data_IF_908784290582
#
_entry.id   IF_908784290582
#
_cell.length_a   1.000
_cell.length_b   1.000
_cell.length_c   1.000
_cell.angle_alpha   90.00
_cell.angle_beta   90.00
_cell.angle_gamma   90.00
#
_symmetry.space_group_name_H-M   'P 1'
#
loop_
_entity.id
_entity.type
_entity.pdbx_description
1 polymer ?
#
# COMPACT_ATOMS: atom_id res chain seq x y z
N UNK A 1 4.65 -22.64 -9.67
CA UNK A 1 5.45 -21.70 -10.67
C UNK A 1 4.00 -20.74 -10.48
N UNK A 2 4.57 -20.00 -9.12
CA UNK A 2 3.74 -18.41 -8.65
C UNK A 2 4.40 -17.03 -9.05
N UNK A 3 3.70 -16.66 -10.22
CA UNK A 3 3.67 -15.61 -10.44
C UNK A 3 4.36 -14.81 -11.14
N UNK A 4 4.74 -14.34 -12.31
CA UNK A 4 5.94 -13.51 -13.19
C UNK A 4 5.15 -11.98 -12.85
N UNK A 5 4.71 -11.81 -11.63
CA UNK A 5 4.10 -10.01 -11.23
C UNK A 5 5.29 -9.69 -11.72
N UNK A 6 4.43 -8.50 -12.48
CA UNK A 6 5.27 -6.79 -12.80
C UNK A 6 5.84 -6.33 -11.28
N UNK A 7 7.23 -6.04 -11.32
CA UNK A 7 7.45 -4.90 -10.71
C UNK A 7 6.98 -3.66 -10.86
N UNK A 8 6.53 -2.90 -10.21
CA UNK A 8 5.65 -1.73 -10.30
C UNK A 8 6.12 -0.22 -9.47
N UNK A 9 6.80 0.91 -9.85
CA UNK A 9 7.18 1.95 -8.41
C UNK A 9 5.72 2.53 -8.26
N UNK A 10 5.52 2.66 -6.94
CA UNK A 10 4.82 3.61 -6.62
C UNK A 10 5.24 4.75 -5.57
N UNK A 11 5.15 6.11 -5.73
CA UNK A 11 5.13 7.70 -5.22
C UNK A 11 3.87 8.24 -4.20
N UNK A 12 3.99 8.74 -3.90
CA UNK A 12 3.14 9.35 -3.00
C UNK A 12 2.21 8.79 -2.41
N UNK A 13 2.84 7.65 -1.71
CA UNK A 13 1.40 6.57 -1.61
C UNK A 13 0.93 6.82 -0.11
N UNK A 14 -0.14 6.28 0.16
CA UNK A 14 -1.02 6.37 1.28
C UNK A 14 -1.29 5.07 1.39
N UNK A 15 -1.73 4.54 3.04
CA UNK A 15 -2.42 3.04 3.08
C UNK A 15 -3.76 3.68 3.42
N UNK A 16 -4.79 2.85 2.99
CA UNK A 16 -6.75 3.09 2.79
C UNK A 16 -7.03 1.85 3.49
N UNK A 17 -7.74 1.65 4.31
CA UNK A 17 -8.45 0.67 4.51
C UNK A 17 -9.89 0.54 4.22
N UNK A 18 -10.23 -0.63 3.89
CA UNK A 18 -11.48 -1.23 3.64
C UNK A 18 -12.55 -0.37 4.20
N UNK A 19 -14.20 -0.03 4.08
CA UNK A 19 -14.89 0.52 4.66
C UNK A 19 -15.12 -0.37 5.87
N UNK A 20 -15.27 0.06 6.84
CA UNK A 20 -15.34 -0.64 7.92
C UNK A 20 -16.86 -0.47 9.11
N UNK A 21 -17.67 -1.17 8.70
CA UNK A 21 -19.05 -0.67 9.34
C UNK A 21 -18.57 -1.50 11.16
N UNK A 22 -19.44 -0.80 12.15
CA UNK A 22 -19.05 -1.11 13.46
C UNK A 22 -19.63 -2.57 14.23
N UNK A 23 -20.44 -3.63 12.71
CA UNK A 23 -20.17 -4.76 12.53
C UNK A 23 -19.38 -5.65 11.64
N UNK A 24 -18.18 -4.89 11.35
CA UNK A 24 -17.09 -5.13 10.53
C UNK A 24 -15.86 -6.19 11.51
N UNK A 25 -16.25 -7.36 11.44
CA UNK A 25 -14.90 -7.82 11.97
C UNK A 25 -13.36 -7.10 12.49
N UNK A 26 -12.21 -6.96 12.92
CA UNK A 26 -11.14 -6.30 12.46
C UNK A 26 -10.26 -7.13 11.83
N UNK A 27 -10.29 -8.60 11.58
CA UNK A 27 -9.92 -9.28 10.79
C UNK A 27 -10.09 -8.95 9.21
N UNK A 28 -11.14 -8.87 9.36
CA UNK A 28 -12.25 -8.37 7.76
C UNK A 28 -11.36 -6.99 7.36
N UNK A 29 -11.24 -6.49 8.05
CA UNK A 29 -10.73 -4.95 7.27
C UNK A 29 -9.31 -5.39 6.79
N UNK A 30 -9.74 -4.79 5.43
CA UNK A 30 -8.16 -4.98 4.59
C UNK A 30 -7.60 -3.72 4.22
N UNK A 31 -6.35 -3.90 4.00
CA UNK A 31 -5.57 -2.42 3.69
C UNK A 31 -5.17 -2.40 2.36
N UNK A 32 -5.44 -1.48 1.77
CA UNK A 32 -5.63 -1.24 0.40
C UNK A 32 -4.30 -0.12 -0.06
N UNK A 33 -3.41 0.16 -0.82
CA UNK A 33 -2.39 0.96 -1.43
C UNK A 33 -3.27 1.89 -2.15
N UNK A 34 -3.13 3.42 -1.96
CA UNK A 34 -3.14 4.42 -3.19
C UNK A 34 -1.92 5.70 -3.02
N UNK A 35 -2.01 5.74 -4.32
CA UNK A 35 -0.70 6.53 -4.85
C UNK A 35 -0.57 6.82 -6.43
N UNK A 36 0.49 7.34 -6.53
CA UNK A 36 1.08 7.50 -8.40
C UNK A 36 2.31 6.50 -8.67
N UNK A 37 1.77 5.58 -9.62
CA UNK A 37 2.59 4.02 -10.32
C UNK A 37 3.49 5.23 -11.18
N UNK A 38 4.56 4.48 -11.31
CA UNK A 38 5.08 4.28 -12.83
C UNK A 38 5.79 2.52 -12.86
N UNK A 39 5.89 2.91 -14.31
CA UNK A 39 6.06 1.28 -15.28
C UNK A 39 5.22 0.69 -14.87
N UNK A 40 3.45 0.61 -14.84
CA UNK A 40 2.30 0.03 -14.96
C UNK A 40 2.07 -0.17 -16.23
N UNK A 41 2.18 -1.77 -16.57
CA UNK A 41 1.73 -1.77 -17.87
C UNK A 41 0.72 -1.63 -18.65
N UNK A 42 -0.62 -0.86 -17.50
CA UNK A 42 -2.12 -0.68 -17.76
C UNK A 42 -2.02 0.98 -18.06
N UNK A 43 -1.71 1.57 -16.79
CA UNK A 43 -1.55 2.84 -16.29
C UNK A 43 -0.01 3.58 -16.80
N UNK A 44 -0.58 4.85 -16.93
CA UNK A 44 0.44 5.74 -17.73
C UNK A 44 1.06 6.47 -16.46
N UNK A 45 2.37 6.45 -16.48
CA UNK A 45 3.03 7.05 -15.26
C UNK A 45 3.00 8.36 -14.89
N UNK A 46 2.80 8.25 -13.10
CA UNK A 46 2.12 9.70 -12.62
C UNK A 46 0.64 9.27 -12.57
N UNK A 47 -0.12 7.91 -12.67
CA UNK A 47 -1.39 8.06 -12.16
C UNK A 47 -1.72 7.50 -11.25
N UNK A 48 -2.66 8.15 -10.62
CA UNK A 48 -3.08 7.77 -9.06
C UNK A 48 -3.94 6.85 -9.07
N UNK A 49 -3.90 5.49 -8.29
CA UNK A 49 -3.84 4.56 -8.40
C UNK A 49 -4.66 3.96 -6.98
N UNK A 50 -5.96 3.42 -6.78
CA UNK A 50 -5.91 2.53 -5.54
C UNK A 50 -5.84 1.30 -5.98
N UNK A 51 -4.89 0.57 -5.11
CA UNK A 51 -4.21 -0.84 -5.80
C UNK A 51 -5.47 -1.89 -4.87
N UNK A 52 -5.39 -3.26 -5.27
CA UNK A 52 -5.97 -4.17 -4.24
C UNK A 52 -5.79 -4.44 -3.39
N UNK A 53 -6.35 -5.41 -2.37
CA UNK A 53 -5.93 -5.93 -0.83
C UNK A 53 -4.35 -5.67 -1.60
N UNK A 54 -3.49 -5.35 0.09
CA UNK A 54 -2.25 -5.97 0.40
C UNK A 54 -2.34 -7.27 1.29
N UNK A 55 -1.20 -8.11 0.47
CA UNK A 55 -1.49 -9.68 0.84
C UNK A 55 -0.04 -9.77 1.52
N UNK A 56 1.03 -8.92 1.09
CA UNK A 56 2.24 -9.53 2.20
C UNK A 56 2.99 -7.98 2.12
N UNK A 57 3.82 -7.78 2.83
CA UNK A 57 5.01 -6.78 2.49
C UNK A 57 6.21 -7.04 3.43
N UNK A 58 7.15 -6.69 2.28
CA UNK A 58 8.48 -7.30 2.71
C UNK A 58 9.37 -5.42 2.47
N UNK A 59 10.09 -5.17 3.29
CA UNK A 59 10.62 -4.07 3.18
C UNK A 59 9.73 -2.83 2.64
N UNK A 60 10.20 -2.28 1.68
CA UNK A 60 9.61 -1.35 0.92
C UNK A 60 8.64 -2.08 -0.05
N UNK A 61 8.78 -3.01 -0.46
CA UNK A 61 7.50 -4.01 -1.37
C UNK A 61 6.46 -4.23 -0.96
N UNK A 62 5.69 -4.18 -1.47
CA UNK A 62 3.67 -4.95 -1.13
C UNK A 62 3.92 -6.09 -2.52
N UNK A 63 3.00 -6.66 -1.81
CA UNK A 63 2.71 -7.63 -2.59
C UNK A 63 1.32 -7.37 -2.64
N UNK A 64 0.35 -7.74 -3.62
CA UNK A 64 -0.88 -7.46 -4.36
C UNK A 64 -1.91 -8.75 -4.78
N UNK A 65 -3.00 -8.77 -5.29
CA UNK A 65 -3.14 -9.82 -6.45
C UNK A 65 -2.43 -10.11 -7.39
N UNK A 66 -2.40 -8.87 -8.51
CA UNK A 66 -1.58 -9.05 -9.48
C UNK A 66 -0.28 -8.19 -9.77
N UNK A 67 1.02 -7.26 -8.56
CA UNK A 67 1.48 -6.33 -8.87
C UNK A 67 2.06 -6.87 -7.59
N UNK A 68 3.62 -6.43 -7.40
CA UNK A 68 4.35 -5.75 -6.57
C UNK A 68 4.86 -4.37 -6.54
N UNK A 69 4.37 -3.72 -5.93
CA UNK A 69 4.71 -2.19 -5.40
C UNK A 69 6.11 -1.93 -4.96
N UNK A 70 6.71 -0.99 -5.33
CA UNK A 70 8.02 -0.63 -5.03
C UNK A 70 7.67 0.64 -4.26
N UNK A 71 7.69 0.50 -2.94
CA UNK A 71 7.12 2.24 -2.30
C UNK A 71 8.36 2.31 -2.31
N UNK A 72 8.53 4.24 -2.62
CA UNK A 72 9.47 5.37 -2.65
C UNK A 72 8.98 6.15 -1.08
N UNK A 73 8.98 7.32 -1.95
CA UNK A 73 8.12 8.59 -0.54
C UNK A 73 7.33 8.24 -0.29
N UNK A 74 6.57 8.23 0.69
CA UNK A 74 5.05 8.19 1.36
C UNK A 74 4.29 9.58 1.15
N UNK A 75 3.48 10.07 0.51
CA UNK A 75 2.41 11.14 0.98
C UNK A 75 3.07 11.87 2.31
N UNK A 76 2.73 13.02 2.39
CA UNK A 76 3.25 14.01 3.03
C UNK A 76 2.20 14.15 4.05
N UNK A 77 0.52 14.18 3.71
CA UNK A 77 -0.36 13.98 4.42
C UNK A 77 -0.37 12.87 5.37
N UNK A 78 -0.32 11.65 4.45
CA UNK A 78 -0.30 10.74 5.54
C UNK A 78 0.95 10.07 6.72
N UNK A 79 1.87 10.64 6.14
CA UNK A 79 3.01 10.81 7.20
C UNK A 79 2.96 11.73 8.24
N UNK A 80 2.40 12.47 8.35
CA UNK A 80 2.01 13.43 9.00
C UNK A 80 0.83 12.84 10.08
N UNK A 81 -0.15 12.68 9.23
CA UNK A 81 -0.83 11.43 9.95
C UNK A 81 -0.48 10.34 11.15
N UNK A 82 0.33 9.70 10.06
CA UNK A 82 1.08 8.28 11.12
C UNK A 82 2.14 8.73 12.24
N UNK A 83 2.20 10.21 11.84
CA UNK A 83 3.14 10.78 13.71
C UNK A 83 2.26 10.82 14.61
N UNK A 84 1.28 11.97 14.15
CA UNK A 84 -0.15 12.11 14.96
C UNK A 84 -0.88 10.69 15.50
N UNK A 85 -1.11 9.67 14.92
CA UNK A 85 -1.50 8.47 15.43
C UNK A 85 0.07 7.54 16.28
N UNK A 86 0.71 8.22 15.96
CA UNK A 86 2.23 7.25 16.65
C UNK A 86 2.12 6.21 15.89
N UNK A 87 1.93 5.72 14.81
CA UNK A 87 2.54 4.94 14.11
C UNK A 87 3.91 4.87 13.34
N UNK A 88 4.15 3.98 13.44
CA UNK A 88 5.79 3.54 12.64
C UNK A 88 5.87 3.06 11.42
N UNK A 89 6.17 4.02 10.58
CA UNK A 89 6.30 3.87 9.19
C UNK A 89 8.01 3.35 8.87
N UNK A 90 8.09 2.07 9.55
CA UNK A 90 9.40 1.91 8.82
C UNK A 90 9.58 1.19 7.59
N UNK A 91 10.45 1.56 7.04
CA UNK A 91 10.49 1.26 5.25
C UNK A 91 11.48 -0.21 5.23
N UNK A 92 11.24 -0.52 6.16
CA UNK A 92 11.12 -2.36 6.48
C UNK A 92 9.96 -3.17 6.98
N UNK A 93 8.94 -2.45 7.55
CA UNK A 93 7.64 -3.12 8.18
C UNK A 93 6.30 -1.83 7.99
N UNK A 94 5.84 -2.18 7.12
CA UNK A 94 4.80 -0.95 7.19
C UNK A 94 3.77 -1.57 7.31
N UNK A 95 3.78 -2.82 8.24
CA UNK A 95 2.33 -3.34 8.55
C UNK A 95 2.23 -3.19 9.78
N UNK A 96 1.62 -2.82 10.59
CA UNK A 96 1.50 -2.97 12.42
C UNK A 96 1.54 -4.52 12.71
N UNK A 97 2.36 -5.15 13.26
CA UNK A 97 1.89 -6.15 14.13
C UNK A 97 1.24 -6.01 14.92
N UNK A 98 0.12 -5.99 14.90
CA UNK A 98 -0.99 -6.31 16.58
C UNK A 98 -0.87 -7.50 17.32
#
# INVERSE_FOLDING_TARGET
>A
MKDDKPIVIMQNWSVTRSYATPYTAPELVSHYLCGEVYGHPRFEDGSIITSSRMLDTSGNMVETNNTWYELKEPDVTYTLWCEKMEISLDPSSYVDKV
#
